data_IF_514663507680
#
_entry.id   IF_514663507680
#
_cell.length_a   1.000
_cell.length_b   1.000
_cell.length_c   1.000
_cell.angle_alpha   90.00
_cell.angle_beta   90.00
_cell.angle_gamma   90.00
#
_symmetry.space_group_name_H-M   'P 1'
#
loop_
_entity.id
_entity.type
_entity.pdbx_description
1 polymer ?
#
# COMPACT_ATOMS: atom_id res chain seq x y z
N UNK A 1 45.51 51.31 107.50
CA UNK A 1 46.22 50.41 107.50
C UNK A 1 45.71 48.90 107.03
N UNK A 2 45.76 48.13 106.22
CA UNK A 2 45.17 46.81 106.77
C UNK A 2 43.42 46.65 106.67
N UNK A 3 42.77 45.32 106.52
CA UNK A 3 43.26 44.12 105.96
C UNK A 3 41.40 43.87 105.25
N UNK A 4 41.27 43.12 104.23
CA UNK A 4 41.81 42.47 103.58
C UNK A 4 41.16 40.97 103.88
N UNK A 5 40.14 41.06 103.11
CA UNK A 5 39.54 39.27 102.82
C UNK A 5 38.75 39.34 101.54
N UNK A 6 38.62 37.73 101.13
CA UNK A 6 38.77 37.46 99.44
C UNK A 6 37.19 36.42 99.45
N UNK A 7 36.87 36.77 98.08
CA UNK A 7 35.73 35.27 97.50
C UNK A 7 34.68 35.05 98.59
N UNK A 8 33.39 34.25 97.77
CA UNK A 8 33.55 33.22 96.57
C UNK A 8 33.01 33.33 95.19
N UNK A 9 33.15 32.64 94.39
CA UNK A 9 32.60 32.48 92.96
C UNK A 9 30.64 32.00 93.09
N UNK A 10 29.89 32.38 92.50
CA UNK A 10 29.26 31.16 91.83
C UNK A 10 28.99 30.61 90.89
N UNK A 11 28.64 29.59 90.49
CA UNK A 11 28.76 28.57 89.73
C UNK A 11 27.33 27.92 89.47
N UNK A 12 26.47 28.15 88.34
CA UNK A 12 25.04 27.80 88.23
C UNK A 12 24.76 28.48 86.91
N UNK A 13 24.04 27.82 85.30
CA UNK A 13 24.21 26.02 85.40
C UNK A 13 23.97 26.25 83.83
N UNK A 14 24.39 24.88 83.41
CA UNK A 14 24.28 24.91 81.92
C UNK A 14 22.74 24.55 81.26
N UNK A 15 22.07 25.51 80.39
CA UNK A 15 20.42 24.65 80.48
C UNK A 15 20.78 23.81 79.19
N UNK A 16 19.74 22.41 79.35
CA UNK A 16 19.96 21.42 78.20
C UNK A 16 18.88 21.94 77.03
N UNK A 17 19.77 21.32 76.03
CA UNK A 17 19.31 21.72 74.51
C UNK A 17 18.15 20.48 74.16
N UNK A 18 16.96 20.82 74.08
CA UNK A 18 16.59 19.84 73.55
C UNK A 18 16.55 18.88 72.95
N UNK A 19 16.59 17.92 72.43
CA UNK A 19 16.51 16.59 71.56
C UNK A 19 15.16 16.44 70.87
N UNK A 20 15.03 17.44 69.51
CA UNK A 20 13.81 17.11 68.79
C UNK A 20 14.38 15.69 67.63
N UNK A 21 13.50 14.56 67.97
CA UNK A 21 13.56 13.45 67.02
C UNK A 21 13.40 13.57 65.58
N UNK A 22 14.34 12.59 64.93
CA UNK A 22 14.30 12.78 63.60
C UNK A 22 13.43 12.21 63.06
N UNK A 23 11.94 12.50 62.72
CA UNK A 23 10.61 11.90 62.11
C UNK A 23 10.60 12.76 61.11
N UNK A 24 11.09 13.93 60.50
CA UNK A 24 10.71 15.12 59.93
C UNK A 24 11.61 13.92 58.12
N UNK A 25 12.82 13.74 58.24
CA UNK A 25 13.52 13.54 57.04
C UNK A 25 13.27 12.68 56.55
N UNK A 26 12.74 11.42 57.05
CA UNK A 26 11.45 10.15 56.38
C UNK A 26 10.32 10.78 55.77
N UNK A 27 9.92 11.42 56.19
CA UNK A 27 8.56 12.40 55.95
C UNK A 27 8.39 12.95 54.25
N UNK A 28 9.66 13.82 54.23
CA UNK A 28 10.23 14.41 53.21
C UNK A 28 10.81 13.90 51.88
N UNK A 29 11.36 12.73 52.29
CA UNK A 29 11.73 11.88 51.92
C UNK A 29 10.50 11.01 50.70
N UNK A 30 9.99 10.61 51.61
CA UNK A 30 8.43 9.98 51.36
C UNK A 30 7.47 10.87 50.24
N UNK A 31 7.51 11.96 50.66
CA UNK A 31 6.99 13.56 50.04
C UNK A 31 7.51 13.64 48.35
N UNK A 32 8.95 12.91 47.94
CA UNK A 32 9.71 13.52 47.20
C UNK A 32 9.48 12.49 46.26
N UNK A 33 9.75 11.51 46.73
CA UNK A 33 9.25 9.85 46.31
C UNK A 33 7.78 9.71 45.20
N UNK A 34 6.79 10.04 46.28
CA UNK A 34 5.39 10.71 45.55
C UNK A 34 5.63 11.54 44.42
N UNK A 35 6.15 12.82 44.68
CA UNK A 35 6.00 13.87 43.46
C UNK A 35 7.02 13.26 42.34
N UNK A 36 7.97 13.05 42.68
CA UNK A 36 8.79 11.99 41.15
C UNK A 36 8.13 11.24 39.94
N UNK A 37 7.46 10.17 40.97
CA UNK A 37 6.74 8.99 40.48
C UNK A 37 5.53 9.81 39.76
N UNK A 38 4.71 10.61 40.33
CA UNK A 38 3.54 11.67 40.03
C UNK A 38 4.20 12.30 38.84
N UNK A 39 5.28 12.75 39.02
CA UNK A 39 5.75 13.43 37.55
C UNK A 39 6.37 12.71 36.14
N UNK A 40 7.32 11.66 36.77
CA UNK A 40 7.40 10.25 35.77
C UNK A 40 5.63 9.86 34.63
N UNK A 41 4.93 9.75 35.86
CA UNK A 41 3.40 9.21 35.34
C UNK A 41 3.41 10.14 34.43
N UNK A 42 2.95 11.66 34.96
CA UNK A 42 2.58 12.62 33.67
C UNK A 42 2.91 12.43 32.50
N UNK A 43 4.55 12.68 32.86
CA UNK A 43 5.49 12.63 31.02
C UNK A 43 5.34 11.48 30.46
N UNK A 44 4.76 10.37 30.99
CA UNK A 44 4.77 8.90 30.33
C UNK A 44 2.89 9.02 29.74
N UNK A 45 1.90 9.86 30.36
CA UNK A 45 0.82 9.40 29.65
C UNK A 45 0.98 10.49 28.90
N UNK A 46 1.70 11.91 28.72
CA UNK A 46 2.09 12.90 27.86
C UNK A 46 2.50 12.58 26.33
N UNK A 47 3.37 11.43 26.27
CA UNK A 47 4.13 10.86 25.69
C UNK A 47 3.12 9.94 24.61
N UNK A 48 2.35 8.76 25.59
CA UNK A 48 1.42 8.28 24.83
C UNK A 48 0.43 9.15 24.23
N UNK A 49 -0.07 10.07 24.80
CA UNK A 49 -0.60 11.43 24.25
C UNK A 49 -0.63 12.04 23.34
N UNK A 50 0.59 12.65 23.04
CA UNK A 50 1.36 13.05 22.22
C UNK A 50 1.55 11.90 20.77
N UNK A 51 1.95 10.46 20.84
CA UNK A 51 2.43 9.67 20.02
C UNK A 51 0.52 9.69 19.38
N UNK A 52 -0.43 9.43 20.30
CA UNK A 52 -1.75 9.01 19.69
C UNK A 52 -2.20 10.26 19.28
N UNK A 53 -1.70 11.44 18.88
CA UNK A 53 -1.85 12.88 18.62
C UNK A 53 -1.45 12.14 17.18
N UNK A 54 -0.21 12.10 17.15
CA UNK A 54 0.81 11.96 16.05
C UNK A 54 0.27 11.18 14.99
N UNK A 55 -0.01 9.83 15.71
CA UNK A 55 -0.68 8.63 14.80
C UNK A 55 -1.83 9.06 14.19
N UNK A 56 -2.72 10.21 14.68
CA UNK A 56 -4.22 10.39 14.42
C UNK A 56 -3.87 11.49 13.28
N UNK A 57 -3.17 12.39 13.77
CA UNK A 57 -2.22 13.75 12.85
C UNK A 57 -1.61 12.93 11.48
N UNK A 58 -0.61 11.75 11.36
CA UNK A 58 -0.45 10.94 10.53
C UNK A 58 -1.26 10.43 9.30
N UNK A 59 -2.52 9.80 10.07
CA UNK A 59 -3.75 9.55 9.06
C UNK A 59 -4.08 10.46 8.60
N UNK A 60 -4.40 12.34 9.13
CA UNK A 60 -5.20 13.14 8.58
C UNK A 60 -3.98 13.93 7.71
N UNK A 61 -3.03 13.90 7.95
CA UNK A 61 -1.57 14.63 7.06
C UNK A 61 -1.90 14.06 5.71
N UNK A 62 -1.76 12.52 5.71
CA UNK A 62 -1.81 11.38 4.60
C UNK A 62 -2.79 11.71 3.87
N UNK A 63 -4.11 11.94 4.63
CA UNK A 63 -5.10 12.85 3.57
C UNK A 63 -5.00 14.09 3.32
N UNK A 64 -4.19 15.32 2.95
CA UNK A 64 -3.58 16.05 3.14
C UNK A 64 -2.15 17.07 2.46
N UNK A 65 -1.99 15.73 1.95
CA UNK A 65 -0.65 15.85 1.07
C UNK A 65 -1.35 16.43 -0.28
N UNK A 66 -1.22 18.04 -0.65
CA UNK A 66 -1.88 18.40 -1.65
C UNK A 66 -1.74 17.55 -3.44
N UNK A 67 -2.29 17.31 -3.86
CA UNK A 67 -2.54 16.65 -4.98
C UNK A 67 -2.19 17.12 -5.89
N UNK A 68 -0.21 17.90 -6.40
CA UNK A 68 -0.24 19.07 -7.84
C UNK A 68 -0.45 17.64 -8.90
N UNK A 69 -1.44 18.35 -9.09
CA UNK A 69 -1.93 18.16 -10.24
C UNK A 69 -1.12 17.93 -11.70
N UNK A 70 -0.48 17.58 -12.31
CA UNK A 70 -0.19 17.18 -13.39
C UNK A 70 -0.43 18.47 -14.38
N UNK A 71 0.12 18.97 -15.53
CA UNK A 71 -0.51 19.75 -16.18
C UNK A 71 -1.69 19.56 -17.66
N UNK A 72 -2.91 19.40 -17.29
CA UNK A 72 -3.86 19.22 -18.01
C UNK A 72 -3.59 18.74 -19.37
N UNK A 73 -3.32 17.07 -19.36
CA UNK A 73 -3.54 16.19 -19.97
C UNK A 73 -5.17 15.91 -20.55
N UNK A 74 -5.47 15.84 -21.79
CA UNK A 74 -6.63 15.70 -22.22
C UNK A 74 -7.43 14.30 -21.15
N UNK A 75 -8.33 14.30 -20.18
CA UNK A 75 -8.93 13.54 -19.35
C UNK A 75 -9.87 12.70 -20.98
N UNK A 76 -9.47 12.22 -21.55
CA UNK A 76 -9.73 10.63 -22.17
C UNK A 76 -10.38 9.95 -21.68
N UNK A 77 -11.35 9.18 -21.47
CA UNK A 77 -12.08 8.48 -20.79
C UNK A 77 -11.68 7.04 -21.02
N UNK A 78 -11.39 6.49 -19.57
CA UNK A 78 -10.39 5.45 -19.20
C UNK A 78 -9.94 4.27 -20.95
N UNK A 79 -11.09 3.83 -20.99
CA UNK A 79 -11.24 2.77 -22.29
C UNK A 79 -10.18 3.21 -23.65
N UNK A 80 -10.43 4.88 -24.22
CA UNK A 80 -9.71 5.26 -25.16
C UNK A 80 -8.27 5.83 -25.09
N UNK A 81 -7.70 5.41 -23.87
CA UNK A 81 -6.40 5.67 -23.93
C UNK A 81 -5.74 4.68 -24.63
N UNK A 82 -4.39 4.64 -25.10
CA UNK A 82 -3.45 3.27 -26.02
C UNK A 82 -3.54 1.85 -25.51
N UNK A 83 -2.83 2.07 -24.15
CA UNK A 83 -2.84 0.72 -23.28
C UNK A 83 -3.29 0.90 -22.23
N UNK A 84 -3.65 -0.35 -21.41
CA UNK A 84 -3.69 -0.67 -20.13
C UNK A 84 -3.16 -1.56 -19.88
N UNK A 85 -2.77 -1.72 -18.19
CA UNK A 85 -2.51 -2.74 -17.40
C UNK A 85 -3.05 -2.36 -15.91
N UNK A 86 -3.41 -4.00 -15.99
CA UNK A 86 -4.14 -4.11 -14.21
C UNK A 86 -4.54 -5.74 -14.05
N UNK A 87 -4.61 -5.46 -12.57
CA UNK A 87 -4.68 -6.64 -12.14
C UNK A 87 -5.80 -6.38 -10.99
N UNK A 88 -6.39 -8.02 -10.39
CA UNK A 88 -7.91 -7.72 -9.00
C UNK A 88 -7.05 -8.77 -8.50
N UNK A 89 -6.74 -8.60 -7.59
CA UNK A 89 -6.17 -9.24 -5.96
C UNK A 89 -7.59 -9.40 -5.14
N UNK A 90 -7.70 -10.67 -4.66
CA UNK A 90 -8.88 -11.39 -3.90
C UNK A 90 -8.82 -11.36 -2.59
N UNK A 91 -8.72 -9.78 -2.37
CA UNK A 91 -8.74 -9.42 -0.73
C UNK A 91 -9.58 -8.16 -0.22
N UNK A 92 -9.53 -8.08 0.88
CA UNK A 92 -9.96 -6.63 1.18
C UNK A 92 -9.24 -5.85 1.69
N UNK A 93 -7.77 -6.05 1.87
CA UNK A 93 -6.91 -5.45 2.96
C UNK A 93 -5.84 -5.03 1.70
N UNK A 94 -6.39 -3.71 1.81
CA UNK A 94 -5.21 -2.73 0.83
C UNK A 94 -3.82 -2.02 1.33
N UNK A 95 -4.02 -2.42 2.62
CA UNK A 95 -2.84 -2.29 3.38
C UNK A 95 -1.49 -3.31 2.97
N UNK A 96 -1.85 -4.39 2.96
CA UNK A 96 -1.37 -5.63 2.52
C UNK A 96 -1.03 -5.42 0.89
N UNK A 97 -2.13 -5.25 0.30
CA UNK A 97 -1.55 -4.84 -1.29
C UNK A 97 -1.08 -3.90 -1.44
N UNK A 98 -0.78 -2.64 -0.35
CA UNK A 98 0.21 -1.52 -0.97
C UNK A 98 0.96 -2.15 0.33
N UNK A 99 1.49 -2.71 0.61
CA UNK A 99 2.95 -3.46 1.21
C UNK A 99 3.70 -4.55 0.65
N UNK A 100 2.49 -5.56 -0.21
CA UNK A 100 2.85 -6.34 -1.48
C UNK A 100 3.66 -5.30 -2.56
N UNK A 101 3.31 -5.11 -2.82
CA UNK A 101 3.66 -3.85 -3.99
C UNK A 101 4.86 -3.07 -3.65
N UNK A 102 5.62 -2.95 -2.52
CA UNK A 102 6.82 -2.03 -2.30
C UNK A 102 6.05 -0.14 -2.68
N UNK A 103 4.97 0.05 -2.48
CA UNK A 103 4.95 0.98 -2.62
C UNK A 103 5.27 2.70 -2.36
N UNK A 104 6.08 3.27 -2.75
CA UNK A 104 6.44 4.45 -2.27
C UNK A 104 6.00 5.63 -2.77
N UNK A 105 5.75 6.65 -1.59
CA UNK A 105 5.36 8.04 -1.66
C UNK A 105 3.76 7.62 -2.21
N UNK A 106 2.83 6.90 -1.37
CA UNK A 106 1.93 6.83 -1.08
C UNK A 106 0.85 8.04 -0.56
N UNK A 107 0.28 8.29 -1.57
CA UNK A 107 -1.01 9.84 -1.46
C UNK A 107 -2.45 9.25 -1.74
N UNK A 108 -3.48 9.11 -1.08
CA UNK A 108 -4.53 9.09 -0.90
C UNK A 108 -5.35 10.05 -1.94
N UNK A 109 -6.46 9.33 -2.89
CA UNK A 109 -6.73 10.14 -4.02
C UNK A 109 -8.31 9.62 -4.54
N UNK A 110 -9.07 10.63 -5.60
CA UNK A 110 -10.57 9.95 -6.16
C UNK A 110 -10.13 9.21 -7.01
N UNK A 111 -11.01 8.02 -7.64
CA UNK A 111 -11.03 6.90 -8.53
C UNK A 111 -10.14 7.81 -9.81
N UNK A 112 -10.66 9.08 -10.17
CA UNK A 112 -10.38 9.76 -11.11
C UNK A 112 -8.94 10.56 -11.26
N UNK A 113 -8.51 10.68 -10.00
CA UNK A 113 -6.77 11.38 -9.72
C UNK A 113 -6.21 9.99 -10.01
N UNK A 114 -6.40 9.10 -9.81
CA UNK A 114 -6.27 7.76 -9.45
C UNK A 114 -5.34 7.03 -10.88
N UNK A 115 -6.57 7.25 -11.99
CA UNK A 115 -6.50 6.50 -13.57
C UNK A 115 -5.59 7.50 -14.46
N UNK A 116 -5.30 8.73 -13.59
CA UNK A 116 -4.58 10.27 -14.59
C UNK A 116 -3.21 9.65 -13.97
N UNK A 117 -2.89 9.64 -12.68
CA UNK A 117 -1.77 9.63 -12.46
C UNK A 117 -0.40 8.39 -12.50
N UNK A 118 -1.47 6.90 -12.91
CA UNK A 118 -1.07 5.49 -13.32
C UNK A 118 -0.71 5.45 -15.13
N UNK A 119 -0.89 6.71 -15.32
CA UNK A 119 -0.01 6.32 -16.54
C UNK A 119 0.99 7.21 -17.02
N UNK A 120 1.63 7.62 -15.57
CA UNK A 120 3.05 8.49 -15.22
C UNK A 120 4.14 7.47 -14.77
N UNK A 121 4.04 6.14 -15.12
CA UNK A 121 4.54 5.22 -14.67
C UNK A 121 4.20 4.90 -12.86
N UNK A 122 3.30 5.11 -12.32
CA UNK A 122 3.05 5.25 -10.98
C UNK A 122 1.93 4.06 -11.10
N UNK A 123 1.54 2.95 -9.74
CA UNK A 123 0.35 1.97 -9.47
C UNK A 123 -0.77 3.25 -8.57
N UNK A 124 -1.96 2.61 -9.23
CA UNK A 124 -3.07 3.14 -8.48
C UNK A 124 -3.93 2.48 -7.62
N UNK A 125 -3.66 1.78 -6.65
CA UNK A 125 -4.52 1.11 -5.84
C UNK A 125 -5.76 0.99 -5.30
N UNK A 126 -6.98 0.91 -6.12
CA UNK A 126 -8.74 1.11 -5.63
C UNK A 126 -8.87 0.65 -4.22
N UNK A 127 -9.92 1.69 -3.75
CA UNK A 127 -10.10 1.26 -2.88
C UNK A 127 -11.27 -0.22 -3.01
N UNK A 128 -11.26 -0.95 -1.66
CA UNK A 128 -11.68 -2.42 -1.63
C UNK A 128 -13.40 -2.73 -2.42
N UNK A 129 -13.58 -3.14 -3.13
CA UNK A 129 -14.81 -3.09 -4.05
C UNK A 129 -15.11 -4.72 -3.92
N UNK A 130 -16.16 -5.39 -3.31
CA UNK A 130 -16.69 -6.97 -3.19
C UNK A 130 -15.46 -7.17 -2.62
N UNK A 131 -15.03 -8.72 -2.53
CA UNK A 131 -13.52 -9.18 -2.45
C UNK A 131 -12.16 -8.71 -3.12
N UNK A 132 -12.37 -7.82 -3.80
CA UNK A 132 -11.22 -7.51 -4.79
C UNK A 132 -10.95 -6.17 -4.44
N UNK A 133 -9.56 -5.87 -4.45
CA UNK A 133 -8.54 -4.91 -4.80
C UNK A 133 -8.22 -4.91 -5.77
N UNK A 134 -8.44 -3.81 -6.52
CA UNK A 134 -7.66 -3.38 -8.21
C UNK A 134 -6.65 -2.61 -8.20
N UNK A 135 -5.69 -2.83 -9.05
CA UNK A 135 -4.53 -2.62 -9.32
C UNK A 135 -4.42 -2.16 -10.32
N UNK A 136 -3.87 -0.67 -11.16
CA UNK A 136 -4.03 -0.29 -12.48
C UNK A 136 -2.58 0.16 -12.22
N UNK A 137 -2.03 0.71 -13.91
CA UNK A 137 -1.06 1.23 -13.90
C UNK A 137 0.53 0.89 -14.95
N UNK A 138 0.85 1.68 -15.72
CA UNK A 138 1.90 1.12 -16.42
C UNK A 138 3.51 0.83 -15.50
N UNK A 139 3.11 1.13 -14.34
CA UNK A 139 4.36 0.51 -13.51
C UNK A 139 4.11 -1.01 -13.25
N UNK A 140 3.68 -1.36 -13.83
CA UNK A 140 3.20 -3.57 -13.18
C UNK A 140 4.43 -3.52 -14.68
N UNK A 141 4.57 -5.23 -14.36
CA UNK A 141 4.90 -6.11 -15.66
C UNK A 141 4.76 -5.51 -17.03
N UNK A 142 5.52 -6.20 -18.23
CA UNK A 142 4.61 -6.45 -19.76
C UNK A 142 5.32 -7.63 -20.28
N UNK A 143 4.29 -8.90 -20.28
CA UNK A 143 4.72 -9.68 -20.42
C UNK A 143 5.32 -10.06 -22.12
N UNK A 144 4.90 -8.75 -23.41
CA UNK A 144 5.37 -8.90 -24.49
C UNK A 144 7.17 -8.02 -24.06
N UNK A 145 7.60 -7.75 -23.01
CA UNK A 145 9.14 -7.08 -22.89
C UNK A 145 9.78 -8.33 -22.34
N UNK A 146 9.31 -9.12 -21.06
CA UNK A 146 9.69 -10.12 -20.65
C UNK A 146 8.55 -10.91 -20.00
N UNK A 147 8.48 -11.85 -20.22
CA UNK A 147 7.48 -13.04 -19.43
C UNK A 147 8.31 -13.81 -18.41
N UNK A 148 9.21 -13.56 -17.85
CA UNK A 148 10.21 -13.76 -16.76
C UNK A 148 9.95 -13.29 -15.71
N UNK A 149 10.02 -11.99 -15.75
CA UNK A 149 9.61 -10.73 -15.35
C UNK A 149 8.20 -10.55 -14.63
N UNK A 150 7.61 -11.33 -15.56
CA UNK A 150 5.87 -10.92 -15.42
C UNK A 150 5.79 -12.02 -14.60
N UNK A 151 6.00 -13.26 -14.66
CA UNK A 151 6.10 -14.72 -14.00
C UNK A 151 6.69 -14.23 -12.79
N UNK A 152 7.70 -14.15 -12.37
CA UNK A 152 8.45 -13.84 -11.30
C UNK A 152 7.21 -13.15 -10.41
N UNK A 153 6.75 -11.65 -10.90
CA UNK A 153 5.94 -10.69 -10.16
C UNK A 153 4.89 -11.33 -10.07
N UNK A 154 4.09 -11.59 -10.28
CA UNK A 154 2.58 -12.04 -10.12
C UNK A 154 2.84 -13.93 -9.32
N UNK A 155 3.99 -14.34 -9.72
CA UNK A 155 3.82 -15.94 -8.64
C UNK A 155 4.36 -15.01 -7.37
N UNK A 156 5.83 -14.24 -6.73
CA UNK A 156 5.48 -13.72 -5.65
C UNK A 156 4.68 -12.83 -5.09
N UNK A 157 3.86 -11.98 -5.75
CA UNK A 157 2.68 -11.12 -5.40
C UNK A 157 1.50 -12.34 -4.80
N UNK A 158 1.55 -13.18 -5.65
CA UNK A 158 0.33 -14.52 -5.24
C UNK A 158 0.74 -15.44 -4.20
N UNK A 159 1.60 -15.72 -4.30
CA UNK A 159 1.94 -16.28 -2.54
C UNK A 159 1.91 -15.25 -1.08
N UNK A 160 2.17 -14.28 -1.74
CA UNK A 160 1.09 -13.13 -0.39
C UNK A 160 0.37 -12.91 -0.38
N UNK A 161 -0.76 -13.00 -1.26
CA UNK A 161 -2.28 -12.41 -1.48
C UNK A 161 -3.23 -13.24 -1.70
N UNK A 162 -2.87 -14.82 -2.21
CA UNK A 162 -3.61 -15.98 -2.63
C UNK A 162 -3.96 -15.56 -3.90
N UNK A 163 -5.43 -15.16 -4.74
CA UNK A 163 -5.46 -15.41 -5.77
C UNK A 163 -5.22 -13.52 -6.82
N UNK A 164 -4.23 -13.65 -7.82
CA UNK A 164 -4.67 -12.38 -8.41
C UNK A 164 -4.67 -13.03 -9.92
N UNK A 165 -5.47 -11.90 -10.84
CA UNK A 165 -5.53 -11.94 -11.78
C UNK A 165 -5.02 -10.68 -12.61
N UNK A 166 -4.29 -10.83 -13.68
CA UNK A 166 -3.63 -9.94 -14.35
C UNK A 166 -3.90 -9.74 -15.83
N UNK A 167 -4.40 -8.62 -16.28
CA UNK A 167 -4.53 -8.20 -17.74
C UNK A 167 -3.72 -7.05 -18.46
N UNK A 168 -3.70 -7.17 -19.49
CA UNK A 168 -2.49 -6.33 -20.37
C UNK A 168 -3.77 -5.88 -21.78
N UNK A 169 -3.86 -4.90 -22.02
CA UNK A 169 -4.14 -4.43 -23.54
C UNK A 169 -3.12 -3.17 -24.02
N UNK A 170 -3.14 -2.89 -25.24
CA UNK A 170 -1.93 -2.21 -26.06
C UNK A 170 -3.03 -1.99 -27.40
N UNK A 171 -3.40 -1.46 -27.93
CA UNK A 171 -4.71 -1.08 -29.28
C UNK A 171 -3.71 -0.82 -30.33
N UNK A 172 -2.44 -0.48 -30.57
CA UNK A 172 -1.72 0.14 -31.65
C UNK A 172 -1.53 -1.07 -32.00
N UNK A 173 -0.59 -1.77 -31.04
CA UNK A 173 -0.29 -3.04 -31.91
C UNK A 173 -1.03 -4.63 -31.36
N UNK A 174 -2.26 -4.41 -30.86
CA UNK A 174 -2.38 -5.86 -30.70
C UNK A 174 -2.18 -6.57 -30.07
N UNK A 175 -1.42 -6.02 -29.22
CA UNK A 175 -0.76 -6.79 -27.47
C UNK A 175 -1.98 -6.82 -26.52
N UNK A 176 -1.71 -8.05 -26.20
CA UNK A 176 -3.16 -8.40 -25.02
C UNK A 176 -2.33 -9.64 -24.18
N UNK A 177 -2.84 -9.37 -22.63
CA UNK A 177 -2.47 -10.64 -22.18
C UNK A 177 -3.73 -10.49 -20.94
N UNK A 178 -3.66 -12.00 -20.46
CA UNK A 178 -4.25 -12.35 -19.20
C UNK A 178 -3.34 -13.48 -18.67
N UNK A 179 -3.58 -13.52 -16.85
CA UNK A 179 -3.16 -14.51 -16.53
C UNK A 179 -3.75 -14.34 -15.04
N UNK A 180 -4.05 -15.75 -14.53
CA UNK A 180 -4.87 -15.94 -13.43
C UNK A 180 -3.63 -17.24 -12.43
N UNK A 181 -3.00 -16.31 -11.32
CA UNK A 181 -2.45 -17.11 -10.36
C UNK A 181 -3.02 -16.94 -9.00
N UNK A 182 -2.57 -17.89 -8.64
CA UNK A 182 -3.13 -18.47 -6.97
C UNK A 182 -2.23 -18.97 -6.15
N UNK A 183 -2.04 -18.69 -5.18
CA UNK A 183 -0.80 -19.00 -3.93
C UNK A 183 0.45 -19.22 -4.82
N UNK A 184 0.59 -18.51 -5.28
CA UNK A 184 1.94 -18.89 -6.50
C UNK A 184 2.33 -19.64 -7.49
N UNK A 185 1.26 -20.34 -7.66
CA UNK A 185 1.24 -20.85 -8.98
C UNK A 185 0.14 -20.81 -10.35
N UNK A 186 1.04 -20.64 -11.26
CA UNK A 186 -0.30 -19.69 -12.91
C UNK A 186 -1.39 -21.64 -12.90
N UNK A 187 -2.23 -21.28 -13.03
CA UNK A 187 -3.62 -22.04 -12.93
C UNK A 187 -3.67 -21.69 -14.75
N UNK A 188 -4.20 -20.07 -15.47
CA UNK A 188 -3.94 -20.18 -16.80
C UNK A 188 -3.40 -18.58 -17.24
N UNK A 189 -2.21 -18.61 -18.16
CA UNK A 189 -1.75 -17.69 -18.54
C UNK A 189 -1.66 -17.90 -20.13
N UNK A 190 -1.72 -16.47 -20.84
CA UNK A 190 -1.45 -16.01 -22.31
C UNK A 190 -1.41 -14.94 -22.26
N UNK A 191 -0.31 -14.52 -23.19
CA UNK A 191 0.33 -13.17 -23.73
C UNK A 191 0.75 -13.17 -25.60
N UNK A 192 -0.12 -12.35 -26.30
CA UNK A 192 0.10 -12.24 -27.45
C UNK A 192 1.27 -10.88 -27.74
N UNK A 193 2.28 -10.91 -28.25
CA UNK A 193 2.74 -9.94 -29.08
C UNK A 193 3.50 -10.07 -30.31
N UNK A 194 2.64 -10.29 -30.96
CA UNK A 194 3.10 -10.92 -32.33
C UNK A 194 2.87 -11.89 -32.91
N UNK A 195 3.26 -13.04 -31.54
CA UNK A 195 3.07 -14.45 -31.63
C UNK A 195 2.89 -14.61 -30.28
N UNK A 196 2.61 -15.81 -29.86
CA UNK A 196 2.63 -16.40 -28.17
C UNK A 196 3.44 -16.67 -27.63
N UNK A 197 3.91 -15.54 -26.72
CA UNK A 197 4.97 -15.59 -25.95
C UNK A 197 4.81 -16.06 -24.51
N UNK A 198 3.44 -16.24 -23.83
CA UNK A 198 3.36 -16.90 -22.82
C UNK A 198 1.49 -17.88 -23.22
N UNK A 199 1.82 -19.07 -23.01
CA UNK A 199 0.82 -19.55 -23.12
C UNK A 199 0.71 -20.95 -21.80
N UNK A 200 0.23 -20.83 -20.73
CA UNK A 200 0.70 -22.19 -19.97
C UNK A 200 -1.20 -21.76 -19.24
N UNK A 201 -0.80 -23.46 -18.86
CA UNK A 201 -2.57 -24.01 -18.38
C UNK A 201 -3.61 -24.38 -19.18
N UNK A 202 -4.59 -25.28 -18.93
CA UNK A 202 -5.67 -25.21 -19.97
C UNK A 202 -6.90 -24.25 -20.29
N UNK A 203 -7.06 -24.10 -20.98
CA UNK A 203 -9.03 -22.90 -21.32
C UNK A 203 -9.57 -23.18 -20.68
N UNK A 204 -9.78 -21.92 -19.54
CA UNK A 204 -11.04 -22.12 -19.03
C UNK A 204 -12.47 -21.90 -19.50
N UNK A 205 -13.15 -22.01 -18.99
CA UNK A 205 -14.87 -21.76 -19.69
C UNK A 205 -15.05 -20.78 -20.23
N UNK A 206 -14.74 -19.73 -19.11
CA UNK A 206 -14.86 -18.14 -20.09
C UNK A 206 -13.53 -17.92 -20.81
N UNK A 207 -12.94 -18.35 -21.26
CA UNK A 207 -11.67 -18.52 -22.69
C UNK A 207 -12.69 -19.30 -23.86
N UNK A 208 -13.48 -20.31 -23.78
CA UNK A 208 -14.22 -20.92 -24.36
C UNK A 208 -15.17 -20.16 -24.60
N UNK A 209 -15.92 -19.51 -23.73
CA UNK A 209 -17.47 -18.98 -23.93
C UNK A 209 -17.30 -17.62 -24.76
N UNK A 210 -16.53 -16.58 -24.68
CA UNK A 210 -15.63 -15.86 -25.29
C UNK A 210 -15.08 -16.40 -26.47
N UNK A 211 -14.64 -17.52 -27.08
CA UNK A 211 -14.08 -17.74 -27.94
C UNK A 211 -12.79 -16.89 -28.19
N UNK A 212 -12.09 -16.60 -27.45
CA UNK A 212 -11.00 -16.24 -27.48
C UNK A 212 -9.52 -17.64 -28.28
N UNK A 213 -9.32 -17.22 -29.30
CA UNK A 213 -8.39 -17.96 -29.65
C UNK A 213 -6.90 -17.53 -29.07
N UNK A 214 -5.91 -18.57 -28.45
CA UNK A 214 -4.73 -18.87 -28.15
C UNK A 214 -4.17 -19.51 -29.15
N UNK A 215 -2.80 -19.21 -29.72
CA UNK A 215 -2.11 -19.83 -30.40
C UNK A 215 -1.06 -20.55 -29.79
N UNK A 216 -0.52 -21.74 -29.73
CA UNK A 216 0.56 -22.45 -29.22
C UNK A 216 1.72 -21.82 -29.13
N UNK A 217 2.73 -22.33 -28.59
CA UNK A 217 4.22 -21.62 -28.86
C UNK A 217 4.46 -22.31 -30.09
N UNK A 218 4.99 -21.35 -31.31
CA UNK A 218 5.64 -21.32 -32.58
C UNK A 218 4.21 -21.80 -33.32
N UNK A 219 3.22 -21.53 -33.27
CA UNK A 219 1.61 -21.60 -34.09
C UNK A 219 2.09 -20.31 -34.66
N UNK A 220 2.07 -20.26 -35.95
CA UNK A 220 2.21 -19.22 -36.75
C UNK A 220 0.52 -18.50 -37.32
N UNK A 221 0.17 -17.36 -37.55
CA UNK A 221 -0.87 -17.59 -38.31
C UNK A 221 -1.07 -17.70 -39.37
N UNK A 222 -1.93 -17.77 -40.53
CA UNK A 222 -1.90 -18.77 -41.67
C UNK A 222 -1.16 -17.41 -42.39
N UNK A 223 -2.06 -16.06 -42.58
CA UNK A 223 -1.34 -14.85 -42.52
C UNK A 223 -1.33 -13.69 -41.87
N UNK A 224 -0.21 -12.56 -42.16
CA UNK A 224 -0.25 -11.30 -41.12
C UNK A 224 -1.77 -10.83 -41.07
N UNK A 225 -2.63 -10.92 -41.77
CA UNK A 225 -4.11 -10.33 -41.80
C UNK A 225 -4.97 -11.10 -40.91
N UNK A 226 -5.04 -12.09 -41.18
CA UNK A 226 -5.41 -13.27 -40.21
C UNK A 226 -5.49 -13.22 -39.05
N UNK A 227 -3.54 -12.66 -38.55
CA UNK A 227 -3.00 -12.99 -37.07
C UNK A 227 -3.66 -11.67 -36.36
N UNK A 228 -3.86 -10.81 -37.66
CA UNK A 228 -3.90 -9.28 -36.62
C UNK A 228 -5.45 -9.15 -36.47
N UNK A 229 -6.52 -9.80 -37.12
CA UNK A 229 -8.04 -9.81 -37.04
C UNK A 229 -7.97 -10.18 -35.90
N UNK A 230 -7.58 -11.42 -35.39
CA UNK A 230 -7.66 -12.80 -34.57
C UNK A 230 -7.14 -12.06 -33.08
N UNK A 231 -5.92 -11.24 -33.31
CA UNK A 231 -5.41 -10.77 -32.06
C UNK A 231 -6.33 -9.49 -31.78
N UNK A 232 -6.85 -8.77 -32.88
CA UNK A 232 -7.67 -7.56 -32.53
C UNK A 232 -8.93 -8.22 -31.59
N UNK A 233 -10.02 -9.43 -32.93
CA UNK A 233 -10.60 -9.75 -31.66
C UNK A 233 -10.76 -10.30 -30.26
N UNK A 234 -9.28 -11.06 -29.86
CA UNK A 234 -8.75 -10.93 -28.85
C UNK A 234 -9.03 -10.06 -27.44
N UNK A 235 -8.49 -8.81 -28.24
CA UNK A 235 -7.85 -7.60 -27.29
C UNK A 235 -9.50 -7.23 -27.26
N UNK A 236 -10.54 -7.17 -28.01
CA UNK A 236 -12.12 -6.54 -27.26
C UNK A 236 -12.85 -7.72 -26.61
N UNK A 237 -12.03 -8.93 -26.47
CA UNK A 237 -12.80 -9.68 -25.76
C UNK A 237 -12.26 -9.78 -23.97
N UNK A 238 -10.92 -8.91 -23.88
CA UNK A 238 -10.20 -8.90 -22.23
C UNK A 238 -10.76 -8.15 -21.64
N UNK A 239 -11.99 -7.27 -21.54
CA UNK A 239 -12.46 -7.11 -20.80
C UNK A 239 -13.36 -7.83 -20.19
N UNK A 240 -14.18 -8.20 -20.94
CA UNK A 240 -15.36 -9.50 -20.74
C UNK A 240 -14.58 -10.37 -19.79
N UNK A 241 -13.20 -10.57 -20.32
CA UNK A 241 -13.13 -12.03 -19.97
C UNK A 241 -12.88 -11.77 -18.05
N UNK A 242 -12.14 -10.18 -17.89
CA UNK A 242 -11.85 -9.47 -16.64
C UNK A 242 -12.87 -9.62 -15.91
N UNK A 243 -14.11 -9.37 -16.37
CA UNK A 243 -15.50 -9.45 -15.69
C UNK A 243 -16.06 -10.95 -15.13
N UNK A 244 -15.73 -11.79 -16.05
CA UNK A 244 -15.75 -13.12 -15.74
C UNK A 244 -14.74 -14.03 -15.05
N UNK A 245 -13.24 -13.26 -14.60
CA UNK A 245 -12.44 -14.37 -13.87
C UNK A 245 -12.33 -12.86 -12.34
N UNK A 246 -12.81 -11.99 -11.87
CA UNK A 246 -12.82 -11.21 -10.69
C UNK A 246 -13.95 -10.06 -10.62
N UNK A 247 -13.61 -8.86 -11.54
CA UNK A 247 -14.56 -7.95 -11.03
C UNK A 247 -14.70 -7.10 -12.80
N UNK A 248 -15.89 -6.24 -13.02
CA UNK A 248 -15.86 -5.44 -13.89
C UNK A 248 -15.54 -4.27 -13.56
N UNK A 249 -14.27 -3.71 -14.23
CA UNK A 249 -13.93 -2.81 -13.82
C UNK A 249 -14.16 -1.16 -15.14
N UNK A 250 -14.85 -1.72 -16.15
CA UNK A 250 -15.45 -1.10 -16.80
C UNK A 250 -16.97 -0.87 -17.06
N UNK A 251 -17.76 -1.47 -16.19
CA UNK A 251 -19.04 -1.65 -16.16
C UNK A 251 -19.77 -0.75 -15.37
N UNK A 252 -21.27 -0.16 -14.75
CA UNK A 252 -22.16 0.85 -13.60
C UNK A 252 -21.39 0.75 -12.64
N UNK A 253 -20.64 -0.59 -12.31
CA UNK A 253 -20.29 -0.82 -10.88
C UNK A 253 -19.33 0.37 -10.49
N UNK A 254 -18.35 0.77 -11.44
CA UNK A 254 -17.67 2.04 -11.47
C UNK A 254 -17.95 3.10 -10.32
N UNK A 255 -19.42 3.40 -10.21
CA UNK A 255 -19.83 4.05 -9.42
C UNK A 255 -19.66 4.07 -8.16
N UNK A 256 -19.49 2.55 -7.81
CA UNK A 256 -18.88 2.55 -6.34
C UNK A 256 -17.73 2.91 -5.94
N UNK A 257 -17.04 3.27 -6.82
CA UNK A 257 -15.15 3.34 -6.60
C UNK A 257 -15.65 5.01 -6.04
N UNK A 258 -16.53 5.62 -6.30
CA UNK A 258 -16.07 7.50 -6.94
C UNK A 258 -16.88 7.81 -5.13
N UNK A 259 -16.99 6.93 -4.30
CA UNK A 259 -17.25 7.41 -2.70
C UNK A 259 -16.31 6.86 -1.81
N UNK A 260 -15.01 6.21 -2.09
CA UNK A 260 -13.83 6.03 -1.33
C UNK A 260 -12.40 6.58 -2.72
N UNK A 261 -11.60 6.94 -1.39
CA UNK A 261 -10.66 6.88 -1.82
C UNK A 261 -9.46 5.73 -1.95
N UNK A 262 -9.09 5.80 -3.18
CA UNK A 262 -7.67 5.01 -3.42
C UNK A 262 -6.45 5.83 -2.97
N UNK A 263 -4.77 4.92 -3.27
CA UNK A 263 -4.13 5.32 -3.26
C UNK A 263 -3.26 5.15 -4.93
N UNK A 264 -2.36 6.30 -4.73
CA UNK A 264 -1.60 6.14 -5.58
C UNK A 264 0.02 6.29 -5.36
N UNK A 265 0.91 5.93 -5.47
CA UNK A 265 2.55 6.11 -5.29
C UNK A 265 2.85 5.29 -7.13
N UNK A 266 4.38 5.61 -6.08
CA UNK A 266 5.58 4.67 -7.17
C UNK A 266 5.93 3.12 -6.56
N UNK A 267 6.02 2.37 -7.82
CA UNK A 267 6.81 1.23 -7.76
C UNK A 267 8.05 1.14 -6.98
N UNK A 268 8.63 0.58 -6.20
CA UNK A 268 10.23 0.21 -5.89
C UNK A 268 10.85 0.63 -6.66
N UNK A 269 11.81 2.05 -7.51
CA UNK A 269 12.61 2.15 -8.37
C UNK A 269 14.16 0.74 -8.03
N UNK A 270 13.40 -0.05 -9.30
CA UNK A 270 14.85 -0.84 -9.62
C UNK A 270 15.34 -0.17 -10.51
N UNK A 271 16.69 0.33 -10.15
CA UNK A 271 18.22 0.98 -10.34
C UNK A 271 18.54 -0.06 -10.94
N UNK A 272 18.68 -0.07 -12.67
CA UNK A 272 19.38 -1.37 -13.94
C UNK A 272 20.35 -0.43 -13.41
N UNK A 273 21.07 -1.39 -13.04
CA UNK A 273 22.34 -1.91 -12.75
C UNK A 273 22.91 -2.25 -13.86
#
# INVERSE_FOLDING_TARGET
>A
MGLGTSMPLAQTEPVAAPMMSGNGDATWGILLAVFVTAFLFAIFCGGLFVEWLARRQRRQLARNRTWIAPKRLPVLPFWAAPGWRWMAIRTQDTEAVQKALHIVNPVYCSWHQGLLASRERKLFIAPPTGNWVVVVGEALPDPGKDVDECYVFLTALSRRLGRVVFFHLNKLNFHHAWAWVENGEVIRAYAWNGQAVWNQGRLTAAELELGVRCFDYGEEPEDEVSGRVQAAMNLEKVPRLAAMWSIDIMGPQLAAFHERNGIVGEPPQFHSA
#
